data_IF_602277381171
#
_entry.id   IF_602277381171
#
_cell.length_a   1.000
_cell.length_b   1.000
_cell.length_c   1.000
_cell.angle_alpha   90.00
_cell.angle_beta   90.00
_cell.angle_gamma   90.00
#
_symmetry.space_group_name_H-M   'P 1'
#
loop_
_entity.id
_entity.type
_entity.pdbx_description
1 polymer ?
#
# COMPACT_ATOMS: atom_id res chain seq x y z
N UNK A 1 -15.57 35.24 -0.91
CA UNK A 1 -14.42 34.63 -0.69
C UNK A 1 -14.58 32.96 -0.10
N UNK A 2 -14.99 31.98 -0.69
CA UNK A 2 -14.95 30.78 -0.04
C UNK A 2 -14.09 29.93 0.49
N UNK A 3 -13.16 30.85 1.32
CA UNK A 3 -12.05 29.78 1.86
C UNK A 3 -11.70 29.23 3.22
N UNK A 4 -13.07 30.00 3.96
CA UNK A 4 -13.02 29.74 5.43
C UNK A 4 -13.33 28.55 6.27
N UNK A 5 -13.27 27.42 5.30
CA UNK A 5 -14.21 26.03 5.74
C UNK A 5 -13.21 24.99 5.05
N UNK A 6 -12.03 25.34 4.92
CA UNK A 6 -10.65 24.20 4.76
C UNK A 6 -9.83 24.29 6.43
N UNK A 7 -10.35 24.57 7.30
CA UNK A 7 -9.94 23.82 8.07
C UNK A 7 -10.45 22.20 8.59
N UNK A 8 -10.14 21.76 7.33
CA UNK A 8 -10.42 20.21 6.87
C UNK A 8 -9.92 19.45 8.45
N UNK A 9 -10.97 18.87 8.97
CA UNK A 9 -10.73 17.42 10.14
C UNK A 9 -10.08 16.69 9.52
N UNK A 10 -9.41 15.89 10.02
CA UNK A 10 -8.80 14.77 9.47
C UNK A 10 -10.26 13.72 9.24
N UNK A 11 -10.17 13.32 8.57
CA UNK A 11 -11.97 12.56 7.46
C UNK A 11 -11.52 11.29 8.62
N UNK A 12 -12.83 10.46 9.16
CA UNK A 12 -12.71 9.32 9.61
C UNK A 12 -12.05 8.13 8.84
N UNK A 13 -12.45 8.31 7.86
CA UNK A 13 -11.66 7.60 6.56
C UNK A 13 -10.25 7.52 6.69
N UNK A 14 -9.63 8.52 6.98
CA UNK A 14 -7.92 8.79 6.42
C UNK A 14 -7.74 8.08 8.10
N UNK A 15 -8.12 8.19 9.03
CA UNK A 15 -7.64 7.88 10.60
C UNK A 15 -7.97 6.22 10.56
N UNK A 16 -9.08 5.79 9.60
CA UNK A 16 -9.25 4.46 9.43
C UNK A 16 -7.68 3.58 8.68
N UNK A 17 -7.73 4.42 8.07
CA UNK A 17 -6.97 4.10 6.54
C UNK A 17 -5.31 3.55 7.29
N UNK A 18 -4.66 5.07 7.84
CA UNK A 18 -3.54 5.16 9.01
C UNK A 18 -3.71 3.70 10.08
N UNK A 19 -4.89 3.67 10.65
CA UNK A 19 -5.36 2.55 11.56
C UNK A 19 -4.11 0.87 10.80
N UNK A 20 -5.58 0.63 9.38
CA UNK A 20 -5.01 -0.59 8.83
C UNK A 20 -3.90 -0.58 8.45
N UNK A 21 -2.93 0.61 7.87
CA UNK A 21 -1.80 0.47 7.00
C UNK A 21 -0.75 0.25 7.84
N UNK A 22 -1.00 1.46 9.46
CA UNK A 22 0.27 0.87 10.58
C UNK A 22 -0.47 -0.84 11.20
N UNK A 23 -1.22 -1.27 11.46
CA UNK A 23 -1.31 -2.80 11.59
C UNK A 23 -0.47 -4.08 10.46
N UNK A 24 -0.46 -3.25 9.06
CA UNK A 24 -0.08 -4.20 7.83
C UNK A 24 1.53 -3.49 8.08
N UNK A 25 2.39 -2.46 8.36
CA UNK A 25 3.46 -2.13 8.74
C UNK A 25 4.00 -3.19 9.94
N UNK A 26 3.15 -3.10 10.87
CA UNK A 26 3.42 -3.94 12.06
C UNK A 26 3.22 -5.43 11.80
N UNK A 27 2.97 -5.72 11.19
CA UNK A 27 2.63 -7.32 10.57
C UNK A 27 3.44 -7.54 9.82
N UNK A 28 4.00 -7.21 9.30
CA UNK A 28 5.12 -7.04 7.66
C UNK A 28 7.13 -6.96 8.79
N UNK A 29 6.78 -6.23 9.65
CA UNK A 29 7.89 -6.10 10.51
C UNK A 29 8.10 -7.43 11.13
N UNK A 30 7.10 -7.77 11.91
CA UNK A 30 7.08 -9.04 13.11
C UNK A 30 7.50 -10.24 12.10
N UNK A 31 6.76 -10.60 11.18
CA UNK A 31 7.33 -11.15 10.22
C UNK A 31 8.62 -11.23 9.54
N UNK A 32 9.15 -10.23 9.11
CA UNK A 32 10.57 -10.13 8.84
C UNK A 32 11.69 -10.63 10.02
N UNK A 33 11.18 -10.09 11.02
CA UNK A 33 11.98 -9.87 12.41
C UNK A 33 12.02 -11.44 12.96
N UNK A 34 10.81 -12.53 12.76
CA UNK A 34 10.57 -13.39 12.72
C UNK A 34 11.32 -14.71 11.99
N UNK A 35 11.71 -14.64 10.73
CA UNK A 35 11.78 -15.06 9.43
C UNK A 35 13.32 -14.48 9.34
N UNK A 36 14.20 -14.01 10.21
CA UNK A 36 15.33 -13.05 9.76
C UNK A 36 16.27 -13.91 9.04
N UNK A 37 16.34 -15.36 9.65
CA UNK A 37 17.15 -16.28 8.93
C UNK A 37 17.01 -16.48 7.39
N UNK A 38 16.01 -16.56 7.04
CA UNK A 38 15.23 -16.42 5.14
C UNK A 38 15.26 -15.39 4.67
N UNK A 39 14.38 -14.25 5.13
CA UNK A 39 14.04 -12.95 4.65
C UNK A 39 14.95 -11.83 4.93
N UNK A 40 16.05 -11.35 4.61
CA UNK A 40 16.46 -9.87 4.86
C UNK A 40 15.98 -8.64 4.83
N UNK A 41 15.85 -7.86 5.54
CA UNK A 41 15.56 -7.04 5.98
C UNK A 41 15.93 -5.78 4.91
N UNK A 42 15.28 -5.74 3.70
CA UNK A 42 15.66 -4.68 2.42
C UNK A 42 14.22 -4.43 1.78
N UNK A 43 14.49 -3.28 0.99
CA UNK A 43 13.45 -2.44 0.84
C UNK A 43 12.41 -3.63 -0.27
N UNK A 44 12.94 -4.18 -0.54
CA UNK A 44 12.69 -5.35 -1.73
C UNK A 44 11.66 -6.44 -1.18
N UNK A 45 12.13 -6.98 -0.05
CA UNK A 45 10.92 -7.73 0.99
C UNK A 45 10.04 -7.43 1.50
N UNK A 46 10.50 -6.22 2.23
CA UNK A 46 9.06 -4.91 2.65
C UNK A 46 8.51 -4.28 1.68
N UNK A 47 8.84 -4.66 0.10
CA UNK A 47 7.59 -4.17 -0.67
C UNK A 47 7.15 -4.98 -1.02
N UNK A 48 7.31 -6.47 -1.27
CA UNK A 48 6.76 -7.84 -1.33
C UNK A 48 5.84 -8.36 -0.70
N UNK A 49 5.76 -8.42 0.87
CA UNK A 49 5.21 -8.16 1.94
C UNK A 49 3.94 -7.35 2.22
N UNK A 50 4.46 -6.49 1.85
CA UNK A 50 3.32 -5.14 1.80
C UNK A 50 2.39 -4.91 1.08
N UNK A 51 2.49 -5.26 -0.36
CA UNK A 51 2.10 -5.76 -1.37
C UNK A 51 1.09 -7.13 -1.27
N UNK A 52 1.82 -7.99 -0.81
CA UNK A 52 0.57 -8.92 -0.41
C UNK A 52 -0.68 -8.84 0.31
N UNK A 53 -0.20 -8.09 1.66
CA UNK A 53 -1.21 -7.59 2.47
C UNK A 53 -2.16 -6.37 1.63
N UNK A 54 -1.70 -5.64 0.88
CA UNK A 54 -2.56 -4.50 0.08
C UNK A 54 -3.34 -5.72 -0.84
N UNK A 55 -2.99 -6.25 -1.63
CA UNK A 55 -3.63 -7.00 -2.79
C UNK A 55 -4.32 -7.57 -2.11
N UNK A 56 -4.60 -8.41 -0.84
CA UNK A 56 -5.20 -9.10 0.01
C UNK A 56 -6.48 -8.14 0.49
N UNK A 57 -6.89 -7.36 0.57
CA UNK A 57 -7.34 -6.30 1.23
C UNK A 57 -7.87 -5.67 0.31
N UNK A 58 -7.28 -5.09 -1.02
CA UNK A 58 -8.38 -4.63 -2.23
C UNK A 58 -9.34 -6.04 -3.01
N UNK A 59 -8.79 -7.15 -2.83
CA UNK A 59 -9.49 -8.26 -3.29
C UNK A 59 -11.01 -8.86 -2.12
N UNK A 60 -10.46 -8.67 -0.70
CA UNK A 60 -11.76 -8.60 0.04
C UNK A 60 -12.64 -7.55 -0.09
N UNK A 61 -12.25 -6.49 -0.31
CA UNK A 61 -13.01 -5.54 -0.07
C UNK A 61 -13.85 -5.39 -1.89
N UNK A 62 -13.13 -5.56 -2.92
CA UNK A 62 -13.83 -6.25 -4.06
C UNK A 62 -15.25 -7.11 -3.96
N UNK A 63 -14.77 -8.23 -3.27
CA UNK A 63 -16.03 -9.25 -3.01
C UNK A 63 -17.25 -8.46 -1.98
N UNK A 64 -17.09 -7.91 -1.69
CA UNK A 64 -18.18 -7.45 -0.47
C UNK A 64 -18.86 -5.96 -1.40
N UNK A 65 -18.79 -5.80 -2.32
CA UNK A 65 -19.18 -4.86 -2.79
C UNK A 65 -19.69 -3.37 -2.18
N UNK A 66 -19.20 -2.75 -1.22
CA UNK A 66 -19.38 -1.66 -0.55
C UNK A 66 -18.36 -0.56 -0.71
N UNK A 67 -19.63 0.55 -1.73
CA UNK A 67 -18.76 1.34 -2.09
C UNK A 67 -17.85 2.31 -1.12
N UNK A 68 -18.42 2.66 0.06
CA UNK A 68 -18.19 3.31 1.16
C UNK A 68 -16.54 2.86 1.33
N UNK A 69 -16.23 1.78 0.96
CA UNK A 69 -14.65 1.25 1.64
C UNK A 69 -13.65 1.69 -0.17
N UNK A 70 -14.23 3.02 -0.82
CA UNK A 70 -13.23 3.06 -1.92
C UNK A 70 -12.52 4.31 -1.78
N UNK A 71 -13.11 4.79 -0.55
CA UNK A 71 -12.55 6.23 0.18
C UNK A 71 -11.01 5.87 0.96
N UNK A 72 -11.38 4.86 1.64
CA UNK A 72 -10.51 4.12 2.50
C UNK A 72 -9.33 3.16 2.24
N UNK A 73 -9.68 2.88 0.90
CA UNK A 73 -8.58 2.00 -0.18
C UNK A 73 -7.50 3.04 -0.68
N UNK A 74 -8.44 4.23 -1.04
CA UNK A 74 -7.53 5.33 -1.47
C UNK A 74 -6.61 5.64 -0.91
N UNK A 75 -7.05 6.28 0.42
CA UNK A 75 -5.86 6.31 1.28
C UNK A 75 -5.20 5.52 1.92
N UNK A 76 -5.62 4.23 1.68
CA UNK A 76 -4.48 3.27 2.12
C UNK A 76 -3.04 3.70 1.28
N UNK A 77 -3.37 3.73 -0.36
CA UNK A 77 -2.59 3.89 -1.45
C UNK A 77 -1.87 5.05 -1.54
N UNK A 78 -2.23 5.94 -0.99
CA UNK A 78 -1.47 7.27 -0.67
C UNK A 78 -0.67 7.04 0.37
N UNK A 79 -0.91 6.59 1.36
CA UNK A 79 -0.04 6.26 2.80
C UNK A 79 1.13 5.17 1.87
N UNK A 80 0.55 4.28 1.46
CA UNK A 80 1.62 2.94 0.89
C UNK A 80 2.71 3.90 -0.32
N UNK A 81 2.05 4.96 -1.51
CA UNK A 81 2.96 5.44 -1.86
C UNK A 81 4.08 6.49 -1.38
N UNK A 82 3.62 7.08 -0.35
CA UNK A 82 4.14 7.94 0.64
C UNK A 82 5.33 7.04 1.36
N UNK A 83 4.87 6.02 1.52
CA UNK A 83 5.92 5.19 2.25
C UNK A 83 6.96 4.96 1.68
N UNK A 84 6.78 4.20 0.39
CA UNK A 84 7.45 3.95 -1.25
C UNK A 84 8.64 4.71 -1.21
N UNK A 85 7.93 6.25 -1.57
CA UNK A 85 9.11 7.20 -1.84
C UNK A 85 10.17 7.63 -0.10
N UNK A 86 9.33 7.44 0.60
CA UNK A 86 10.53 7.41 1.74
C UNK A 86 11.49 6.54 2.03
N UNK A 87 11.19 5.21 2.15
CA UNK A 87 11.88 4.24 2.09
C UNK A 87 12.71 4.31 0.67
N UNK A 88 12.28 4.45 0.21
CA UNK A 88 13.45 4.81 -1.31
C UNK A 88 14.37 5.42 -1.35
N UNK A 89 14.42 7.15 -0.21
CA UNK A 89 15.32 8.01 0.16
C UNK A 89 16.13 7.60 0.83
N UNK A 90 15.37 6.62 2.23
CA UNK A 90 16.36 6.20 2.94
C UNK A 90 17.50 4.89 2.47
N UNK A 91 16.78 4.34 1.58
CA UNK A 91 17.73 3.59 0.62
C UNK A 91 19.20 4.22 0.67
N UNK A 92 19.02 5.54 -0.17
CA UNK A 92 20.37 6.40 -0.81
C UNK A 92 19.89 7.04 -2.01
N UNK A 93 18.20 6.42 -2.83
CA UNK A 93 17.74 6.71 -4.26
C UNK A 93 17.80 8.65 -4.26
N UNK A 94 18.44 8.85 -5.32
CA UNK A 94 19.10 10.19 -5.39
C UNK A 94 17.29 11.41 -5.50
N UNK A 95 16.98 12.35 -4.79
CA UNK A 95 16.06 13.14 -5.02
C UNK A 95 15.75 13.02 -6.71
N UNK A 96 16.55 13.39 -7.92
CA UNK A 96 16.64 13.47 -9.15
C UNK A 96 15.72 12.41 -9.59
N UNK A 97 15.90 10.87 -9.44
CA UNK A 97 15.36 9.88 -9.90
C UNK A 97 14.30 9.27 -8.97
N UNK A 98 14.08 9.47 -7.87
CA UNK A 98 13.31 9.22 -6.79
C UNK A 98 11.87 8.89 -7.49
N UNK A 99 11.21 9.88 -7.90
CA UNK A 99 9.71 9.22 -8.80
C UNK A 99 9.81 8.32 -10.04
N UNK A 100 10.92 8.03 -10.57
CA UNK A 100 11.20 7.23 -11.61
C UNK A 100 11.16 5.47 -10.89
N UNK A 101 11.82 5.92 -9.71
CA UNK A 101 11.85 4.87 -8.44
C UNK A 101 10.47 4.06 -8.46
N UNK A 102 9.74 5.16 -7.60
CA UNK A 102 8.17 5.37 -7.11
C UNK A 102 7.34 4.44 -8.27
N UNK A 103 7.35 5.43 -9.31
CA UNK A 103 6.30 4.78 -10.28
C UNK A 103 6.86 3.49 -10.50
N UNK A 104 8.35 3.03 -10.95
CA UNK A 104 8.87 1.47 -11.21
C UNK A 104 7.96 0.61 -10.43
N UNK A 105 7.81 0.78 -8.87
CA UNK A 105 7.38 -0.31 -7.83
C UNK A 105 5.74 -0.25 -7.98
N UNK A 106 5.16 1.03 -8.32
CA UNK A 106 3.83 1.03 -8.46
C UNK A 106 3.12 0.16 -9.86
N UNK A 107 3.86 0.17 -10.89
CA UNK A 107 3.93 -0.32 -11.85
C UNK A 107 3.77 -2.02 -11.76
N UNK A 108 5.04 -2.43 -11.23
CA UNK A 108 5.15 -3.58 -10.28
C UNK A 108 3.70 -3.88 -9.59
N UNK A 109 3.18 -3.29 -8.66
CA UNK A 109 2.15 -3.32 -8.06
C UNK A 109 1.22 -3.69 -9.06
N UNK A 110 0.58 -2.76 -9.33
CA UNK A 110 -0.10 -2.56 -10.39
C UNK A 110 -0.06 -4.13 -11.48
N UNK A 111 0.50 -4.18 -11.88
CA UNK A 111 0.91 -5.41 -12.65
C UNK A 111 0.41 -6.26 -12.30
N UNK A 112 0.42 -6.57 -10.48
CA UNK A 112 0.36 -7.81 -9.92
C UNK A 112 -1.35 -7.93 -9.90
N UNK A 113 -1.47 -6.84 -9.77
CA UNK A 113 -3.21 -6.86 -9.58
C UNK A 113 -3.70 -7.44 -10.66
N UNK A 114 -3.56 -7.03 -11.99
CA UNK A 114 -4.25 -6.63 -13.10
C UNK A 114 -4.27 -8.44 -12.98
N UNK A 115 -3.25 -9.19 -12.75
CA UNK A 115 -2.92 -10.72 -13.56
C UNK A 115 -3.58 -11.46 -12.09
N UNK A 116 -4.11 -10.95 -10.91
CA UNK A 116 -4.79 -11.11 -9.66
C UNK A 116 -6.48 -11.28 -10.57
N UNK A 117 -6.71 -10.28 -10.63
CA UNK A 117 -8.11 -9.92 -11.32
C UNK A 117 -8.65 -10.87 -12.30
N UNK A 118 -7.66 -11.13 -13.34
CA UNK A 118 -7.68 -12.17 -14.44
C UNK A 118 -7.88 -13.56 -13.84
N UNK A 119 -7.03 -14.03 -12.81
CA UNK A 119 -7.18 -15.24 -12.24
C UNK A 119 -8.47 -15.82 -11.45
N UNK A 120 -9.13 -14.13 -10.34
CA UNK A 120 -10.32 -14.20 -9.72
C UNK A 120 -11.38 -14.32 -10.40
N UNK A 121 -11.62 -14.22 -11.42
CA UNK A 121 -12.74 -13.63 -12.68
C UNK A 121 -12.91 -15.14 -13.74
N UNK A 122 -11.74 -15.11 -13.69
CA UNK A 122 -11.47 -16.83 -14.67
C UNK A 122 -11.94 -17.73 -13.57
N UNK A 123 -12.63 -18.07 -12.13
CA UNK A 123 -12.71 -19.02 -11.64
C UNK A 123 -12.04 -20.28 -11.12
N UNK A 124 -10.41 -20.25 -11.68
CA UNK A 124 -9.75 -21.18 -11.42
C UNK A 124 -9.65 -21.68 -9.96
N UNK A 125 -10.72 -21.57 -9.27
CA UNK A 125 -10.55 -22.00 -7.58
C UNK A 125 -11.86 -23.22 -7.58
#
# INVERSE_FOLDING_TARGET
VFLHYFKKKETEDKQIAKLVYRKIINNVNSIISSNSLVLKNNINTTFELTSIFLISIFFGSKLKKNRDDFSILQEIMNLFISDLDYSLRLYGIADMSIGKHVKFYLKKFYFRISNYEIIFENSDI
#
